data_IF_520801861886
#
_entry.id   IF_520801861886
#
_cell.length_a   1.000
_cell.length_b   1.000
_cell.length_c   1.000
_cell.angle_alpha   90.00
_cell.angle_beta   90.00
_cell.angle_gamma   90.00
#
_symmetry.space_group_name_H-M   'P 1'
#
loop_
_entity.id
_entity.type
_entity.pdbx_description
1 polymer ?
#
# COMPACT_ATOMS: atom_id res chain seq x y z
N UNK A 1 16.21 4.74 3.71
CA UNK A 1 17.35 6.12 4.06
C UNK A 1 16.29 7.30 4.25
N UNK A 2 15.60 7.74 3.94
CA UNK A 2 14.71 9.11 4.21
C UNK A 2 14.34 9.14 5.55
N UNK A 3 13.76 8.16 5.86
CA UNK A 3 12.78 8.18 7.39
C UNK A 3 14.22 8.30 8.34
N UNK A 4 15.65 7.50 8.45
CA UNK A 4 16.71 7.91 9.44
C UNK A 4 17.59 9.31 9.16
N UNK A 5 17.14 10.00 7.88
CA UNK A 5 17.53 11.45 8.14
C UNK A 5 16.22 12.07 8.24
N UNK A 6 15.20 12.04 8.09
CA UNK A 6 14.06 12.18 8.85
C UNK A 6 14.10 12.16 10.74
N UNK A 7 14.13 11.56 10.44
CA UNK A 7 14.56 11.11 12.76
C UNK A 7 15.74 12.05 13.09
N UNK A 8 16.64 11.71 12.39
CA UNK A 8 18.24 12.47 12.79
C UNK A 8 17.61 13.92 13.34
N UNK A 9 16.83 14.69 11.97
CA UNK A 9 16.76 16.01 11.61
C UNK A 9 15.33 16.80 12.95
N UNK A 10 14.60 15.39 13.11
CA UNK A 10 13.87 15.65 14.08
C UNK A 10 14.51 15.44 15.95
N UNK A 11 15.43 14.61 16.07
CA UNK A 11 15.83 14.60 17.26
C UNK A 11 17.05 15.84 17.01
N UNK A 12 17.83 16.20 16.30
CA UNK A 12 18.54 17.59 15.84
C UNK A 12 17.96 18.72 16.57
N UNK A 13 16.64 18.75 15.97
CA UNK A 13 15.69 20.33 16.69
C UNK A 13 14.83 19.59 17.83
N UNK A 14 14.90 18.56 18.48
CA UNK A 14 14.66 18.84 19.73
C UNK A 14 12.85 18.24 19.74
N UNK A 15 12.49 17.91 18.57
CA UNK A 15 10.89 17.62 18.29
C UNK A 15 10.66 16.18 18.55
N UNK A 16 10.22 16.02 19.85
CA UNK A 16 9.80 14.32 20.13
C UNK A 16 8.54 13.33 19.43
N UNK A 17 7.59 14.80 19.46
CA UNK A 17 6.46 14.60 18.85
C UNK A 17 6.22 14.21 17.21
N UNK A 18 7.35 14.96 16.69
CA UNK A 18 7.48 14.56 15.10
C UNK A 18 8.39 13.40 14.97
N UNK A 19 9.21 12.63 16.29
CA UNK A 19 10.06 11.90 16.16
C UNK A 19 8.67 10.28 16.37
N UNK A 20 8.09 10.70 17.09
CA UNK A 20 6.93 9.87 17.51
C UNK A 20 5.79 9.47 16.02
N UNK A 21 5.65 10.80 15.25
CA UNK A 21 4.82 10.45 13.93
C UNK A 21 5.91 9.88 12.40
N UNK A 22 6.93 10.39 12.96
CA UNK A 22 8.01 9.12 11.81
C UNK A 22 7.64 7.89 12.17
N UNK A 23 7.85 7.19 13.39
CA UNK A 23 7.61 5.91 13.89
C UNK A 23 6.29 5.52 13.47
N UNK A 24 4.92 5.91 13.74
CA UNK A 24 3.49 5.86 13.48
C UNK A 24 3.61 5.90 11.42
N UNK A 25 4.28 6.80 11.18
CA UNK A 25 4.31 7.10 9.48
C UNK A 25 4.92 5.27 8.99
N UNK A 26 5.74 4.81 9.94
CA UNK A 26 6.88 4.12 9.62
C UNK A 26 5.64 2.33 9.78
N UNK A 27 5.24 2.58 10.41
CA UNK A 27 4.12 1.53 11.18
C UNK A 27 3.03 1.66 10.34
N UNK A 28 2.49 2.40 9.45
CA UNK A 28 1.10 2.68 8.94
C UNK A 28 2.04 1.84 7.56
N UNK A 29 2.43 2.14 6.77
CA UNK A 29 3.56 2.17 5.64
C UNK A 29 3.87 0.85 5.54
N UNK A 30 4.61 -0.36 6.57
CA UNK A 30 4.29 -1.09 7.02
C UNK A 30 3.24 -2.02 7.22
N UNK A 31 2.22 -1.80 7.28
CA UNK A 31 1.08 -2.56 7.52
C UNK A 31 0.58 -2.49 9.36
N UNK A 32 1.75 -2.33 9.88
CA UNK A 32 1.50 -2.61 11.60
C UNK A 32 0.38 -1.19 12.29
N UNK A 33 0.09 -1.88 13.03
CA UNK A 33 -0.84 -1.17 13.92
C UNK A 33 -0.19 0.29 14.82
N UNK A 34 -0.39 1.04 14.03
CA UNK A 34 0.16 2.28 14.55
C UNK A 34 -0.36 2.69 16.08
N UNK A 35 -1.89 2.07 16.80
CA UNK A 35 -1.78 2.53 17.79
C UNK A 35 -1.05 1.74 19.14
N UNK A 36 -0.05 0.82 18.64
CA UNK A 36 1.30 0.24 19.06
C UNK A 36 2.07 1.17 19.51
N UNK A 37 2.37 2.57 18.98
CA UNK A 37 3.29 3.67 19.39
C UNK A 37 2.54 4.32 20.14
N UNK A 38 1.16 4.54 19.79
CA UNK A 38 0.51 5.58 20.95
C UNK A 38 0.52 5.26 22.04
N UNK A 39 0.72 3.56 22.44
CA UNK A 39 0.85 3.29 23.77
C UNK A 39 2.03 3.66 24.22
N UNK A 40 2.38 4.25 23.73
CA UNK A 40 3.90 4.66 24.48
C UNK A 40 3.58 6.44 24.61
N UNK A 41 3.10 7.01 24.61
CA UNK A 41 2.21 8.52 24.72
C UNK A 41 3.56 8.90 26.04
N UNK A 42 3.82 7.47 27.38
CA UNK A 42 4.59 8.38 28.23
C UNK A 42 6.31 8.17 28.31
N UNK A 43 6.76 7.76 26.89
CA UNK A 43 7.51 7.83 27.07
C UNK A 43 8.89 9.00 25.69
N UNK A 44 9.67 8.98 26.40
CA UNK A 44 10.46 10.42 26.43
C UNK A 44 11.44 9.71 24.58
N UNK A 45 10.21 10.02 23.74
CA UNK A 45 10.92 9.99 21.94
C UNK A 45 12.23 10.32 21.41
N UNK A 46 12.83 11.51 22.14
CA UNK A 46 14.11 11.95 22.03
C UNK A 46 15.24 11.26 22.56
N UNK A 47 14.90 10.46 23.59
CA UNK A 47 15.55 9.69 24.28
C UNK A 47 15.54 8.25 23.78
N UNK A 48 15.00 7.44 23.30
CA UNK A 48 14.46 6.27 22.17
C UNK A 48 14.15 5.97 21.18
N UNK A 49 13.82 7.30 20.89
CA UNK A 49 12.98 6.79 19.31
C UNK A 49 13.88 6.62 18.33
N UNK A 50 14.90 7.05 18.34
CA UNK A 50 16.23 6.37 17.15
C UNK A 50 16.36 4.66 17.29
N UNK A 51 16.15 4.07 18.86
CA UNK A 51 16.25 2.23 19.21
C UNK A 51 15.29 2.54 18.52
N UNK A 52 14.45 2.91 19.22
CA UNK A 52 12.50 2.04 18.37
C UNK A 52 12.70 2.17 16.75
N UNK A 53 12.78 3.19 16.37
CA UNK A 53 13.05 2.95 14.75
C UNK A 53 14.34 2.07 14.76
N UNK A 54 15.42 2.00 14.88
CA UNK A 54 16.37 0.54 14.04
C UNK A 54 15.27 -0.94 14.99
N UNK A 55 14.81 -0.85 15.66
CA UNK A 55 14.05 -1.90 16.52
C UNK A 55 13.11 -2.24 15.03
N UNK A 56 12.15 -1.11 14.63
CA UNK A 56 11.20 -1.29 13.68
C UNK A 56 11.70 -1.76 12.24
N UNK A 57 12.60 -1.48 12.20
CA UNK A 57 13.34 -1.81 10.78
C UNK A 57 14.36 -3.40 10.91
N UNK A 58 14.89 -3.66 12.40
CA UNK A 58 15.28 -5.05 12.30
C UNK A 58 13.88 -6.18 12.50
N UNK A 59 13.11 -5.42 13.02
CA UNK A 59 11.90 -6.48 12.64
C UNK A 59 11.08 -6.86 11.46
N UNK A 60 11.36 -5.60 10.82
CA UNK A 60 10.35 -5.50 9.33
C UNK A 60 11.45 -4.71 8.71
N UNK A 61 12.17 -5.72 8.24
CA UNK A 61 13.62 -4.55 7.10
C UNK A 61 12.81 -4.17 5.86
N UNK A 62 12.93 -2.94 5.08
CA UNK A 62 12.22 -2.23 3.91
C UNK A 62 13.43 -2.85 2.77
N UNK A 63 14.42 -3.38 2.89
CA UNK A 63 14.97 -4.13 1.88
C UNK A 63 14.42 -5.78 1.26
N UNK A 64 13.99 -6.05 0.52
CA UNK A 64 13.34 -6.88 0.20
C UNK A 64 14.34 -8.42 0.34
N UNK A 65 15.63 -8.39 0.38
CA UNK A 65 16.46 -9.23 0.43
C UNK A 65 16.34 -9.05 2.29
N UNK A 66 16.67 -8.47 2.56
CA UNK A 66 16.78 -8.66 4.21
C UNK A 66 15.60 -8.80 4.87
N UNK A 67 14.87 -8.75 4.47
CA UNK A 67 13.33 -8.71 4.72
C UNK A 67 13.10 -10.46 4.30
N UNK A 68 13.45 -11.05 3.21
CA UNK A 68 13.20 -12.43 3.51
C UNK A 68 14.09 -13.35 4.06
N UNK A 69 15.13 -12.72 4.40
CA UNK A 69 16.38 -13.70 5.33
C UNK A 69 15.66 -13.81 7.04
N UNK A 70 14.71 -12.97 6.92
CA UNK A 70 14.02 -12.88 8.41
C UNK A 70 13.19 -14.37 8.44
N UNK A 71 12.83 -14.87 7.18
CA UNK A 71 12.02 -16.05 7.72
C UNK A 71 13.14 -17.24 7.25
N UNK A 72 14.17 -17.12 8.36
CA UNK A 72 14.81 -18.19 8.69
C UNK A 72 14.15 -19.76 8.89
N UNK A 73 13.35 -19.61 9.70
CA UNK A 73 12.65 -20.81 9.54
C UNK A 73 11.58 -21.95 9.09
N UNK A 74 12.12 -22.81 8.39
CA UNK A 74 11.33 -23.57 7.41
C UNK A 74 10.08 -23.88 8.36
N UNK A 75 9.68 -24.21 9.67
CA UNK A 75 8.74 -23.93 10.19
C UNK A 75 7.76 -23.59 11.19
N UNK A 76 8.12 -21.99 10.87
CA UNK A 76 7.09 -20.67 11.09
C UNK A 76 6.90 -20.13 9.76
N UNK A 77 7.83 -20.60 8.55
CA UNK A 77 7.55 -19.85 7.22
C UNK A 77 6.31 -19.18 6.91
N UNK A 78 5.47 -20.72 6.57
CA UNK A 78 3.82 -20.78 6.47
C UNK A 78 2.86 -19.79 6.98
N UNK A 79 3.30 -19.63 8.29
CA UNK A 79 2.67 -18.70 9.43
C UNK A 79 2.69 -17.37 9.20
N UNK A 80 4.24 -16.99 9.01
CA UNK A 80 5.11 -15.36 8.64
C UNK A 80 4.42 -15.35 7.40
N UNK A 81 4.06 -16.27 6.07
CA UNK A 81 3.63 -15.54 5.16
C UNK A 81 2.30 -15.28 5.34
N UNK A 82 1.31 -15.88 5.57
CA UNK A 82 0.00 -15.43 6.11
C UNK A 82 -0.05 -14.37 6.61
N UNK A 83 0.90 -14.34 8.23
CA UNK A 83 0.54 -12.41 8.49
C UNK A 83 1.07 -11.34 7.66
N UNK A 84 1.65 -11.89 6.79
CA UNK A 84 2.46 -10.85 5.54
C UNK A 84 0.93 -11.23 4.47
N UNK A 85 0.32 -11.69 4.57
CA UNK A 85 -0.36 -11.74 3.35
C UNK A 85 -2.08 -11.11 3.87
N UNK A 86 -2.24 -11.37 5.17
CA UNK A 86 -3.10 -10.23 6.20
C UNK A 86 -3.06 -9.26 6.35
N UNK A 87 -1.62 -8.71 6.13
CA UNK A 87 -1.16 -7.38 5.93
C UNK A 87 -1.37 -6.73 4.71
N UNK A 88 -0.87 -7.28 4.21
CA UNK A 88 -1.36 -7.05 2.25
C UNK A 88 -2.61 -6.82 2.21
N UNK A 89 -3.69 -7.52 2.89
CA UNK A 89 -4.98 -7.27 2.34
C UNK A 89 -5.53 -6.25 2.91
N UNK A 90 -5.09 -5.79 4.29
CA UNK A 90 -5.71 -4.46 5.42
C UNK A 90 -4.81 -3.38 4.42
N UNK A 91 -3.84 -3.82 4.20
CA UNK A 91 -3.22 -2.20 3.92
C UNK A 91 -3.84 -1.67 2.15
N UNK A 92 -3.86 -0.17 2.54
CA UNK A 92 -4.32 0.74 1.18
C UNK A 92 -3.04 0.84 0.74
N UNK A 93 -2.64 0.73 -0.72
CA UNK A 93 -1.85 0.69 -1.38
C UNK A 93 -1.91 1.65 -2.44
N UNK A 94 -2.85 2.68 -2.31
CA UNK A 94 -2.93 4.17 -2.46
C UNK A 94 -1.84 4.98 -2.26
N UNK A 95 -1.16 4.74 -1.18
CA UNK A 95 0.30 5.20 -0.64
C UNK A 95 1.28 4.56 -1.52
N UNK A 96 2.01 5.49 -2.87
CA UNK A 96 3.30 5.14 -2.61
C UNK A 96 4.26 4.18 -2.49
N UNK A 97 4.64 4.58 -1.31
CA UNK A 97 5.81 3.93 -0.34
C UNK A 97 5.19 2.44 0.11
N UNK A 98 3.99 2.50 0.34
CA UNK A 98 3.47 1.09 0.78
C UNK A 98 3.64 0.30 -0.25
N UNK A 99 3.29 0.59 -1.74
CA UNK A 99 3.35 -0.07 -3.27
C UNK A 99 4.41 -0.31 -2.89
N UNK A 100 5.80 0.37 -3.54
CA UNK A 100 6.98 0.02 -3.56
C UNK A 100 7.36 -0.74 -2.59
N UNK A 101 7.58 -0.75 -1.03
CA UNK A 101 8.13 -1.63 -0.62
C UNK A 101 7.30 -3.02 -0.88
N UNK A 102 6.30 -3.41 -0.67
CA UNK A 102 5.19 -4.48 -0.84
C UNK A 102 5.57 -4.84 -2.09
N UNK A 103 5.35 -4.31 -3.51
CA UNK A 103 5.86 -4.75 -4.36
C UNK A 103 7.18 -5.26 -4.59
N UNK A 104 8.57 -4.95 -4.34
CA UNK A 104 9.34 -5.67 -3.87
C UNK A 104 9.40 -7.10 -3.34
N UNK A 105 8.60 -6.64 -2.01
CA UNK A 105 9.01 -7.89 -1.50
C UNK A 105 7.68 -9.28 -2.13
N UNK A 106 6.97 -9.06 -2.96
CA UNK A 106 6.26 -9.70 -3.71
C UNK A 106 6.81 -10.44 -4.84
N UNK A 107 8.05 -9.56 -5.93
CA UNK A 107 9.04 -10.14 -6.41
C UNK A 107 9.67 -11.53 -5.77
N UNK A 108 10.37 -11.16 -4.46
CA UNK A 108 10.52 -11.98 -3.64
C UNK A 108 10.34 -12.74 -3.31
N UNK A 109 8.45 -13.28 -2.74
CA UNK A 109 7.58 -14.32 -2.78
C UNK A 109 7.92 -15.14 -4.14
N UNK A 110 7.95 -14.45 -5.40
CA UNK A 110 7.27 -14.95 -6.22
C UNK A 110 9.07 -15.92 -6.96
N UNK A 111 10.34 -15.24 -6.30
CA UNK A 111 11.43 -15.81 -6.78
C UNK A 111 11.55 -17.05 -5.28
N UNK A 112 10.86 -16.91 -4.50
CA UNK A 112 10.65 -17.96 -3.35
C UNK A 112 9.76 -19.14 -3.82
N UNK A 113 9.70 -19.17 -4.66
CA UNK A 113 8.69 -20.38 -5.17
C UNK A 113 7.17 -19.68 -4.75
N UNK A 114 6.72 -19.63 -4.25
CA UNK A 114 5.28 -18.68 -3.93
C UNK A 114 4.31 -18.10 -4.80
N UNK A 115 4.23 -19.10 -5.77
CA UNK A 115 3.88 -17.88 -7.25
C UNK A 115 2.00 -17.80 -6.93
N UNK A 116 1.61 -18.77 -6.29
CA UNK A 116 0.31 -18.40 -6.36
C UNK A 116 -0.07 -17.04 -5.28
N UNK A 117 0.42 -16.79 -4.17
CA UNK A 117 0.45 -16.08 -3.18
C UNK A 117 1.01 -14.83 -4.03
N UNK A 118 1.98 -14.91 -4.69
CA UNK A 118 3.01 -13.97 -5.65
C UNK A 118 1.35 -13.46 -6.51
N UNK A 119 0.96 -14.37 -6.92
CA UNK A 119 -0.94 -13.98 -7.78
C UNK A 119 -1.62 -13.19 -7.39
N UNK A 120 -1.75 -13.38 -6.25
CA UNK A 120 -3.19 -13.42 -5.38
C UNK A 120 -2.55 -11.48 -4.47
N UNK A 121 -1.76 -11.50 -4.25
CA UNK A 121 -1.22 -10.26 -3.80
C UNK A 121 -0.96 -9.21 -4.43
N UNK A 122 -0.65 -9.55 -6.01
CA UNK A 122 -0.01 -8.50 -6.97
C UNK A 122 -1.55 -8.26 -7.44
N UNK A 123 -2.40 -9.17 -7.53
CA UNK A 123 -3.82 -8.45 -8.24
C UNK A 123 -4.48 -7.93 -7.41
N UNK A 124 -4.00 -7.77 -5.99
CA UNK A 124 -4.88 -7.08 -4.79
C UNK A 124 -4.34 -5.58 -4.63
N UNK A 125 -2.56 -5.26 -4.81
CA UNK A 125 -1.78 -4.42 -4.95
C UNK A 125 -2.38 -3.58 -6.24
N UNK A 126 -2.38 -3.96 -7.51
CA UNK A 126 -3.52 -3.44 -8.74
C UNK A 126 -4.29 -3.29 -8.62
N UNK A 127 -5.25 -3.58 -7.81
CA UNK A 127 -6.46 -3.19 -7.67
C UNK A 127 -6.46 -1.50 -7.20
N UNK A 128 -5.97 -1.65 -6.27
CA UNK A 128 -5.63 -0.17 -5.61
C UNK A 128 -4.90 0.76 -6.76
N UNK A 129 -3.61 0.04 -7.45
CA UNK A 129 -2.78 0.94 -8.34
C UNK A 129 -2.89 0.66 -10.14
N UNK A 130 -3.81 0.72 -10.72
CA UNK A 130 -4.11 -0.23 -11.41
C UNK A 130 -2.74 0.43 -12.85
N UNK A 131 -2.46 1.65 -12.79
CA UNK A 131 -1.38 2.31 -13.34
C UNK A 131 -0.17 1.95 -13.29
N UNK A 132 -0.19 1.01 -12.36
CA UNK A 132 1.78 0.44 -12.08
C UNK A 132 2.02 -0.89 -12.97
N UNK A 133 2.48 -0.39 -14.37
CA UNK A 133 2.59 -1.27 -15.31
C UNK A 133 3.46 -2.06 -15.36
N UNK A 134 4.54 -1.99 -14.23
CA UNK A 134 5.42 -2.64 -13.79
C UNK A 134 5.10 -4.23 -13.32
N UNK A 135 4.16 -3.97 -12.42
CA UNK A 135 3.69 -5.09 -12.14
C UNK A 135 2.71 -5.78 -12.36
N UNK A 136 2.36 -5.23 -13.45
CA UNK A 136 1.30 -5.67 -14.42
C UNK A 136 2.16 -6.79 -15.42
N UNK A 137 3.23 -6.15 -16.36
CA UNK A 137 4.46 -6.92 -16.68
C UNK A 137 5.10 -8.06 -16.15
N UNK A 138 5.40 -8.08 -15.07
CA UNK A 138 5.48 -9.25 -14.22
C UNK A 138 4.45 -10.58 -14.14
N UNK A 139 3.33 -9.92 -13.73
CA UNK A 139 2.06 -10.53 -13.90
C UNK A 139 1.89 -11.29 -14.75
N UNK A 140 1.71 -10.54 -15.91
CA UNK A 140 2.26 -10.92 -17.22
C UNK A 140 2.98 -12.20 -17.74
N UNK A 141 4.12 -11.72 -17.31
CA UNK A 141 5.54 -12.90 -17.73
C UNK A 141 5.11 -14.31 -16.73
N UNK A 142 4.43 -13.90 -15.26
CA UNK A 142 4.22 -15.21 -15.16
C UNK A 142 3.03 -15.79 -15.50
N UNK A 143 2.19 -15.22 -15.43
CA UNK A 143 1.00 -16.20 -16.55
C UNK A 143 1.71 -16.74 -17.52
N UNK A 144 2.27 -16.36 -18.41
CA UNK A 144 2.81 -16.47 -19.72
C UNK A 144 3.45 -18.15 -19.76
N UNK A 145 4.75 -18.20 -18.14
CA UNK A 145 5.39 -18.83 -18.07
C UNK A 145 4.28 -19.94 -17.48
N UNK A 146 3.22 -20.14 -16.50
CA UNK A 146 2.53 -20.96 -16.46
C UNK A 146 0.92 -21.15 -17.38
N UNK A 147 1.55 -20.77 -18.61
CA UNK A 147 0.92 -21.48 -19.72
C UNK A 147 -0.92 -20.74 -19.77
N UNK A 148 -0.78 -19.92 -18.85
CA UNK A 148 -2.38 -18.90 -18.68
C UNK A 148 -2.29 -17.65 -19.78
N UNK A 149 -2.79 -18.68 -20.79
CA UNK A 149 -2.23 -17.38 -22.17
C UNK A 149 -3.53 -16.43 -22.00
N UNK A 150 -4.68 -16.80 -21.75
CA UNK A 150 -5.52 -15.29 -21.95
C UNK A 150 -5.30 -14.09 -20.74
N UNK A 151 -5.11 -14.78 -19.69
CA UNK A 151 -4.59 -14.11 -18.42
C UNK A 151 -3.26 -13.11 -18.96
N UNK A 152 -2.42 -13.68 -19.57
CA UNK A 152 -0.91 -12.86 -19.60
C UNK A 152 -1.22 -12.13 -20.65
N UNK A 153 -2.13 -12.68 -21.68
CA UNK A 153 -2.73 -11.41 -22.56
C UNK A 153 -2.81 -10.28 -22.10
N UNK A 154 -4.16 -10.45 -21.37
CA UNK A 154 -5.09 -9.39 -20.17
C UNK A 154 -4.23 -8.34 -19.92
N UNK A 155 -3.16 -8.53 -18.98
CA UNK A 155 -1.65 -8.18 -18.00
C UNK A 155 -1.05 -7.62 -19.42
N UNK A 156 -0.76 -7.85 -20.60
CA UNK A 156 0.50 -7.36 -21.63
C UNK A 156 -0.91 -6.31 -22.40
N UNK A 157 -1.93 -6.38 -22.77
CA UNK A 157 -2.97 -5.57 -23.47
C UNK A 157 -3.51 -4.42 -22.65
N UNK A 158 -3.29 -4.58 -21.29
CA UNK A 158 -3.52 -3.54 -20.27
C UNK A 158 -2.24 -2.62 -20.18
N UNK A 159 -1.03 -3.16 -20.53
CA UNK A 159 0.74 -2.36 -20.66
C UNK A 159 0.17 -1.68 -21.42
N UNK A 160 0.04 -2.51 -22.61
CA UNK A 160 -0.26 -1.81 -23.96
C UNK A 160 -0.71 0.20 -24.17
N UNK A 161 -2.11 -0.66 -22.93
CA UNK A 161 -2.89 0.76 -23.07
C UNK A 161 -2.65 2.01 -22.34
N UNK A 162 -1.84 1.76 -20.96
CA UNK A 162 -0.87 2.36 -20.44
C UNK A 162 0.61 3.33 -21.04
N UNK A 163 1.44 1.80 -21.95
CA UNK A 163 2.14 1.86 -22.47
C UNK A 163 2.06 1.87 -23.73
N UNK A 164 1.90 2.61 -25.21
CA UNK A 164 1.81 1.79 -26.28
C UNK A 164 3.64 1.67 -26.93
N UNK A 165 4.29 2.72 -26.36
CA UNK A 165 5.69 2.34 -27.15
C UNK A 165 6.42 1.00 -26.93
N UNK A 166 6.05 0.84 -25.83
CA UNK A 166 6.35 -0.76 -25.30
C UNK A 166 5.91 -2.02 -25.81
N UNK A 167 4.85 -1.96 -26.71
CA UNK A 167 3.93 -2.90 -27.51
C UNK A 167 4.10 -4.39 -26.45
N UNK A 168 4.13 -4.41 -25.73
CA UNK A 168 4.65 -6.20 -24.68
C UNK A 168 2.80 -6.98 -25.14
N UNK A 169 1.94 -6.53 -26.15
CA UNK A 169 1.07 -7.35 -26.23
C UNK A 169 0.92 -7.75 -27.67
N UNK A 170 1.49 -6.84 -28.63
CA UNK A 170 2.11 -7.20 -29.66
C UNK A 170 3.34 -8.28 -30.05
N UNK A 171 4.34 -8.10 -28.73
CA UNK A 171 5.37 -8.92 -28.29
C UNK A 171 4.75 -10.43 -28.08
N UNK A 172 4.14 -10.28 -26.94
CA UNK A 172 3.54 -11.66 -26.51
C UNK A 172 2.93 -12.40 -27.47
N UNK A 173 1.94 -11.65 -28.62
CA UNK A 173 1.79 -12.42 -30.08
C UNK A 173 2.47 -13.20 -31.02
N UNK A 174 3.66 -12.18 -30.88
CA UNK A 174 4.87 -12.83 -31.95
C UNK A 174 5.53 -13.92 -31.26
N UNK A 175 5.38 -13.97 -29.88
CA UNK A 175 6.10 -15.31 -29.63
C UNK A 175 5.79 -15.92 -29.53
N UNK A 176 3.99 -16.62 -29.40
CA UNK A 176 3.40 -17.35 -29.42
C UNK A 176 2.94 -17.92 -31.02
N UNK A 177 2.87 -17.17 -31.99
CA UNK A 177 2.71 -17.62 -33.19
C UNK A 177 4.16 -17.73 -33.28
N UNK A 178 5.11 -17.80 -33.10
CA UNK A 178 6.77 -18.47 -33.51
C UNK A 178 6.06 -19.61 -32.75
N UNK A 179 5.63 -20.17 -31.51
CA UNK A 179 5.44 -21.42 -30.81
C UNK A 179 4.48 -22.10 -31.57
N UNK A 180 3.51 -21.91 -32.07
CA UNK A 180 2.19 -22.59 -32.75
C UNK A 180 2.71 -23.05 -34.44
N UNK A 181 3.72 -22.80 -34.70
CA UNK A 181 4.33 -23.20 -36.19
C UNK A 181 5.13 -24.78 -36.49
N UNK A 182 5.13 -24.99 -34.90
CA UNK A 182 6.13 -26.23 -34.66
C UNK A 182 4.29 -27.71 -34.49
N UNK A 183 3.82 -27.86 -33.88
CA UNK A 183 2.53 -28.85 -33.68
C UNK A 183 1.55 -28.53 -33.71
N UNK A 184 0.66 -29.34 -33.80
CA UNK A 184 -0.72 -29.90 -34.21
C UNK A 184 -1.73 -29.34 -33.46
N UNK A 185 -1.58 -28.62 -32.16
CA UNK A 185 -2.47 -28.22 -31.19
C UNK A 185 -3.18 -26.61 -31.46
N UNK A 186 -4.42 -26.45 -31.58
CA UNK A 186 -5.48 -25.58 -32.00
C UNK A 186 -5.08 -24.19 -31.13
N UNK A 187 -4.72 -23.25 -32.46
CA UNK A 187 -3.83 -22.30 -32.43
C UNK A 187 -4.87 -21.47 -31.36
N UNK A 188 -3.94 -20.68 -30.65
CA UNK A 188 -4.23 -19.71 -29.37
C UNK A 188 -5.13 -18.56 -30.36
N UNK A 189 -6.37 -18.02 -29.35
CA UNK A 189 -7.30 -16.74 -29.70
C UNK A 189 -7.11 -16.12 -29.15
N UNK A 190 -6.62 -14.89 -29.45
CA UNK A 190 -6.87 -13.80 -28.46
C UNK A 190 -8.71 -13.52 -27.72
N UNK A 191 -8.56 -13.31 -26.34
CA UNK A 191 -9.62 -13.31 -25.93
C UNK A 191 -10.09 -12.33 -26.22
N UNK A 192 -11.75 -12.88 -26.40
CA UNK A 192 -12.77 -11.55 -27.03
C UNK A 192 -13.22 -10.37 -26.08
N UNK A 193 -13.86 -9.38 -26.23
CA UNK A 193 -13.95 -8.08 -25.69
C UNK A 193 -14.46 -8.28 -24.27
N UNK A 194 -15.67 -9.40 -23.87
CA UNK A 194 -16.35 -9.85 -23.00
C UNK A 194 -15.17 -10.33 -22.16
N UNK A 195 -14.34 -10.92 -22.12
CA UNK A 195 -13.41 -12.03 -21.46
C UNK A 195 -12.67 -10.61 -20.56
N UNK A 196 -12.08 -10.31 -21.44
CA UNK A 196 -11.27 -8.69 -21.20
C UNK A 196 -12.03 -7.80 -20.13
N UNK A 197 -13.11 -7.60 -20.16
CA UNK A 197 -13.80 -6.69 -19.64
C UNK A 197 -14.20 -7.35 -18.42
N UNK A 198 -14.38 -8.98 -18.43
CA UNK A 198 -14.66 -9.39 -17.36
C UNK A 198 -13.32 -9.79 -16.40
N UNK A 199 -12.16 -9.46 -16.78
CA UNK A 199 -10.93 -9.58 -16.67
C UNK A 199 -10.65 -8.54 -15.39
N UNK A 200 -10.82 -7.05 -16.12
CA UNK A 200 -10.67 -5.62 -15.79
C UNK A 200 -12.04 -5.56 -14.24
N UNK A 201 -13.16 -6.56 -14.61
CA UNK A 201 -14.43 -6.03 -13.64
C UNK A 201 -14.36 -6.81 -12.56
N UNK A 202 -13.38 -8.32 -12.21
CA UNK A 202 -12.56 -8.60 -11.50
C UNK A 202 -11.57 -8.37 -10.53
N UNK A 203 -10.99 -7.29 -11.25
CA UNK A 203 -9.89 -6.74 -10.64
C UNK A 203 -10.83 -5.15 -10.03
N UNK A 204 -11.57 -4.97 -11.23
CA UNK A 204 -12.67 -3.75 -10.18
C UNK A 204 -13.12 -4.16 -8.97
N UNK A 205 -13.97 -4.95 -8.76
CA UNK A 205 -14.71 -5.65 -7.96
C UNK A 205 -13.72 -6.19 -6.73
N UNK A 206 -12.40 -6.28 -6.98
CA UNK A 206 -11.66 -7.09 -6.13
C UNK A 206 -11.14 -5.45 -5.47
N UNK A 207 -10.98 -4.41 -5.65
CA UNK A 207 -10.33 -3.19 -5.60
C UNK A 207 -12.13 -2.60 -4.26
N UNK A 208 -13.08 -2.79 -5.16
CA UNK A 208 -14.69 -2.35 -4.11
C UNK A 208 -14.64 -3.00 -3.09
N UNK A 209 -14.54 -4.46 -2.85
CA UNK A 209 -14.59 -5.38 -1.59
C UNK A 209 -13.64 -4.72 -0.65
N UNK A 210 -12.27 -3.95 -1.14
CA UNK A 210 -11.64 -3.07 -0.29
C UNK A 210 -12.24 -2.28 0.50
N UNK A 211 -12.51 -1.46 -0.45
CA UNK A 211 -13.36 -0.30 -0.04
C UNK A 211 -14.23 -0.29 0.95
N UNK A 212 -14.94 -1.58 0.47
CA UNK A 212 -16.41 -1.74 1.53
C UNK A 212 -16.09 -2.60 2.64
N UNK A 213 -15.16 -3.26 2.75
CA UNK A 213 -14.42 -3.91 3.81
C UNK A 213 -14.01 -3.00 4.56
N UNK A 214 -13.59 -1.69 4.59
CA UNK A 214 -13.43 -0.51 5.39
C UNK A 214 -14.33 0.01 5.81
N UNK A 215 -15.26 -0.08 5.44
CA UNK A 215 -16.97 0.83 5.53
C UNK A 215 -17.39 0.14 6.43
N UNK A 216 -17.35 -1.25 6.65
CA UNK A 216 -18.23 -2.10 7.18
C UNK A 216 -17.70 -2.60 8.89
N UNK A 217 -16.32 -1.99 8.54
CA UNK A 217 -15.97 -1.77 9.95
C UNK A 217 -16.37 -0.21 11.06
N UNK A 218 -16.87 0.65 10.39
CA UNK A 218 -17.49 1.82 10.45
C UNK A 218 -19.23 1.84 10.81
N UNK A 219 -19.66 0.79 10.00
CA UNK A 219 -21.20 1.04 10.03
C UNK A 219 -22.04 0.46 11.33
N UNK A 220 -21.41 0.35 12.36
CA UNK A 220 -21.94 0.21 13.74
C UNK A 220 -22.15 1.59 14.49
N UNK A 221 -22.22 2.36 14.00
CA UNK A 221 -22.23 3.77 15.12
C UNK A 221 -22.88 5.05 13.92
N UNK A 222 -24.43 5.04 15.02
CA UNK A 222 -25.25 6.08 14.15
C UNK A 222 -25.06 7.37 15.97
N UNK A 223 -25.15 8.66 15.25
CA UNK A 223 -25.44 9.42 14.16
C UNK A 223 -24.41 10.62 15.09
N UNK A 224 -24.04 11.85 13.73
CA UNK A 224 -22.85 12.15 13.25
C UNK A 224 -22.84 13.45 13.88
N UNK A 225 -24.22 13.99 14.16
CA UNK A 225 -23.84 15.72 15.19
C UNK A 225 -23.76 15.42 16.69
N UNK A 226 -23.61 14.89 17.51
CA UNK A 226 -23.35 15.23 18.86
C UNK A 226 -21.68 14.20 18.89
N UNK A 227 -20.74 13.62 18.03
CA UNK A 227 -20.16 13.18 18.15
C UNK A 227 -18.64 14.27 17.55
N UNK A 228 -19.17 15.48 17.00
CA UNK A 228 -18.31 16.28 16.12
C UNK A 228 -17.94 17.24 17.42
N UNK A 229 -18.79 17.58 18.35
CA UNK A 229 -18.85 18.26 19.60
C UNK A 229 -17.69 17.63 20.64
N UNK A 230 -17.94 16.32 20.67
CA UNK A 230 -16.59 15.56 21.81
C UNK A 230 -15.41 15.15 20.93
N UNK A 231 -15.17 15.33 19.98
CA UNK A 231 -13.50 14.82 19.72
C UNK A 231 -12.69 15.45 20.03
N UNK A 232 -11.60 14.99 20.75
CA UNK A 232 -10.34 15.71 21.35
C UNK A 232 -9.57 16.17 20.53
N UNK A 233 -9.18 16.72 19.34
CA UNK A 233 -8.52 17.24 18.58
C UNK A 233 -9.54 18.42 17.83
N UNK A 234 -10.52 18.08 17.95
CA UNK A 234 -11.10 19.60 17.96
C UNK A 234 -10.96 20.89 18.68
N UNK A 235 -10.84 20.70 20.00
CA UNK A 235 -10.61 21.51 21.04
C UNK A 235 -8.87 21.80 20.56
N UNK A 236 -8.42 20.73 20.66
CA UNK A 236 -6.49 20.93 20.02
C UNK A 236 -6.60 21.74 19.23
N UNK A 237 -7.41 21.41 17.28
CA UNK A 237 -7.31 22.64 16.73
C UNK A 237 -8.13 24.15 16.83
N UNK A 238 -9.50 24.47 18.28
CA UNK A 238 -9.48 25.42 18.39
C UNK A 238 -8.58 26.07 18.81
N UNK A 239 -7.66 25.22 20.39
CA UNK A 239 -6.39 25.97 20.71
C UNK A 239 -5.24 26.54 20.16
N UNK A 240 -5.24 25.61 18.97
CA UNK A 240 -3.58 26.00 18.02
C UNK A 240 -4.09 27.55 17.17
N UNK A 241 -5.76 27.46 17.21
CA UNK A 241 -6.02 28.43 15.77
C UNK A 241 -6.33 29.72 16.78
N UNK A 242 -6.85 29.37 18.07
CA UNK A 242 -6.93 30.72 19.37
C UNK A 242 -5.09 31.02 19.80
N UNK A 243 -4.13 30.51 19.77
CA UNK A 243 -2.68 30.32 19.91
C UNK A 243 -2.35 31.27 18.94
N UNK A 244 -2.74 31.56 17.52
CA UNK A 244 -2.12 32.13 16.26
C UNK A 244 -0.69 30.82 15.90
N UNK A 245 -1.34 29.69 16.22
CA UNK A 245 -0.42 28.22 15.25
C UNK A 245 -0.92 27.84 14.78
N UNK A 246 -1.01 28.81 13.18
CA UNK A 246 -1.41 28.30 12.39
C UNK A 246 -1.21 27.49 11.30
N UNK A 247 -0.15 26.99 11.37
CA UNK A 247 0.72 26.44 10.77
C UNK A 247 0.55 24.30 11.75
N UNK A 248 0.82 24.56 12.56
CA UNK A 248 0.39 23.37 13.21
C UNK A 248 -1.00 23.27 13.18
N UNK A 249 -2.06 24.08 13.40
CA UNK A 249 -3.22 23.92 13.23
C UNK A 249 -3.90 23.33 11.88
N UNK A 250 -2.99 24.05 10.71
CA UNK A 250 -3.35 22.77 9.28
C UNK A 250 -2.53 21.75 9.22
N UNK A 251 -1.40 21.69 9.59
CA UNK A 251 -1.13 20.06 10.02
C UNK A 251 -2.02 19.40 10.33
N UNK A 252 -2.31 19.59 11.88
CA UNK A 252 -3.36 18.39 12.31
C UNK A 252 -4.62 18.20 11.90
N UNK A 253 -5.01 19.37 10.88
CA UNK A 253 -6.59 19.38 10.08
C UNK A 253 -6.37 18.62 8.91
N UNK A 254 -5.38 18.91 8.20
CA UNK A 254 -5.29 17.95 7.22
C UNK A 254 -4.77 16.50 7.57
N UNK A 255 -3.94 16.43 8.92
CA UNK A 255 -4.05 14.96 9.15
C UNK A 255 -5.49 14.02 8.92
N UNK A 256 -6.53 14.82 9.74
CA UNK A 256 -7.63 14.72 10.35
C UNK A 256 -8.47 14.44 9.01
N UNK A 257 -8.71 15.45 8.15
CA UNK A 257 -9.06 14.84 6.91
C UNK A 257 -8.35 13.61 6.05
N UNK A 258 -6.96 13.56 5.91
CA UNK A 258 -6.58 12.25 5.71
C UNK A 258 -6.97 11.02 6.30
N UNK A 259 -7.28 11.10 7.31
CA UNK A 259 -8.13 9.91 8.28
C UNK A 259 -9.76 10.24 7.89
N UNK A 260 -10.58 10.31 7.07
CA UNK A 260 -11.39 10.55 6.95
C UNK A 260 -12.51 11.28 8.17
N UNK A 261 -11.67 12.14 8.04
CA UNK A 261 -12.42 13.03 9.28
C UNK A 261 -13.04 14.35 8.53
N UNK A 262 -14.28 13.93 7.46
CA UNK A 262 -14.76 15.52 6.89
C UNK A 262 -14.77 16.60 7.46
N UNK A 263 -15.44 16.81 8.81
CA UNK A 263 -15.59 18.11 9.38
C UNK A 263 -14.34 18.86 9.59
N UNK A 264 -12.76 18.08 9.67
CA UNK A 264 -11.76 18.92 9.22
C UNK A 264 -11.44 19.52 8.47
N UNK A 265 -11.97 19.48 7.08
CA UNK A 265 -11.78 20.08 5.58
C UNK A 265 -12.31 21.69 6.45
N UNK A 266 -12.82 22.10 7.18
CA UNK A 266 -13.13 23.32 7.53
C UNK A 266 -11.97 24.39 7.59
N UNK A 267 -11.41 23.44 8.93
CA UNK A 267 -10.14 23.95 9.84
C UNK A 267 -8.95 23.79 8.89
N UNK A 268 -9.26 23.26 7.36
CA UNK A 268 -8.01 23.30 7.17
C UNK A 268 -7.59 24.57 6.32
N UNK A 269 -9.20 25.16 5.69
CA UNK A 269 -9.02 26.23 5.14
C UNK A 269 -8.84 27.36 5.81
N UNK A 270 -9.65 27.55 7.55
CA UNK A 270 -9.58 28.40 7.71
C UNK A 270 -8.01 28.61 8.34
N UNK A 271 -7.19 27.68 8.73
CA UNK A 271 -5.77 27.42 8.90
C UNK A 271 -4.77 28.26 7.86
N UNK A 272 -5.35 28.35 6.61
CA UNK A 272 -4.65 28.58 5.30
C UNK A 272 -5.16 30.78 5.46
N UNK A 273 -6.14 31.10 5.88
CA UNK A 273 -6.41 31.97 5.67
C UNK A 273 -5.79 33.23 6.80
N UNK A 274 -5.37 32.27 7.53
CA UNK A 274 -4.31 32.85 9.15
C UNK A 274 -2.80 32.74 9.04
N UNK A 275 -2.49 32.14 6.87
CA UNK A 275 -0.68 32.14 6.69
C UNK A 275 -0.46 33.49 6.66
#
# INVERSE_FOLDING_TARGET
RNWRCLADIKVVNGDGLGLCAVLEDIFVVLGRDAEQVEQLKDVDFLMVGLELLEAAFARDPLDPDSWWSTFSDPSTLEKELEDFAERCRRLDFSDQRANIVYGRRLERLRSGGHENLFIELSRHLLAHRPNNHELWMELGRLYERREEMDEAWSCYDHVQQLQPHQNPRDLFLQRITGRIMGEEEKPWTSPSIEKRSQFLEQMLQLSQRISSADETTEESIKPQEEKISAHPDLKRLQSLMDAGDSSEAFFLARRLVSQGEDWAEEWVQRAKENF
#
